data_IF_203701818927
#
_entry.id   IF_203701818927
#
_cell.length_a   1.000
_cell.length_b   1.000
_cell.length_c   1.000
_cell.angle_alpha   90.00
_cell.angle_beta   90.00
_cell.angle_gamma   90.00
#
_symmetry.space_group_name_H-M   'P 1'
#
loop_
_entity.id
_entity.type
_entity.pdbx_description
1 polymer ?
#
# COMPACT_ATOMS: atom_id res chain seq x y z
N UNK A 1 -20.54 -111.18 32.47
CA UNK A 1 -20.25 -110.49 31.40
C UNK A 1 -20.66 -108.94 31.51
N UNK A 2 -19.62 -107.79 31.06
CA UNK A 2 -17.82 -108.00 30.97
C UNK A 2 -17.79 -106.55 30.25
N UNK A 3 -16.63 -105.97 31.16
CA UNK A 3 -15.65 -104.69 30.08
C UNK A 3 -16.35 -103.99 29.47
N UNK A 4 -17.06 -103.18 30.01
CA UNK A 4 -17.31 -101.59 29.48
C UNK A 4 -18.02 -100.73 30.83
N UNK A 5 -18.64 -101.28 31.54
CA UNK A 5 -19.29 -100.37 32.88
C UNK A 5 -18.10 -100.21 33.71
N UNK A 6 -16.76 -100.55 33.68
CA UNK A 6 -15.87 -100.56 34.81
C UNK A 6 -14.99 -99.51 34.70
N UNK A 7 -15.06 -98.68 33.39
CA UNK A 7 -14.09 -97.79 32.84
C UNK A 7 -14.78 -96.59 32.63
N UNK A 8 -16.22 -96.35 32.38
CA UNK A 8 -16.80 -95.50 33.14
C UNK A 8 -16.93 -94.77 34.73
N UNK A 9 -17.15 -95.93 35.38
CA UNK A 9 -17.36 -96.00 36.53
C UNK A 9 -15.66 -95.48 37.19
N UNK A 10 -14.91 -95.63 36.70
CA UNK A 10 -13.35 -95.36 37.11
C UNK A 10 -13.26 -93.87 36.97
N UNK A 11 -13.52 -93.45 35.48
CA UNK A 11 -13.50 -91.86 34.89
C UNK A 11 -14.48 -91.19 35.50
N UNK A 12 -15.59 -91.27 36.35
CA UNK A 12 -16.54 -90.84 36.79
C UNK A 12 -16.03 -90.75 38.50
N UNK A 13 -15.60 -91.31 39.05
CA UNK A 13 -14.47 -91.51 40.33
C UNK A 13 -13.40 -90.62 40.71
N UNK A 14 -12.66 -90.62 39.00
CA UNK A 14 -11.73 -89.17 39.06
C UNK A 14 -11.96 -88.30 38.92
N UNK A 15 -13.21 -87.69 37.80
CA UNK A 15 -13.71 -86.54 37.67
C UNK A 15 -14.29 -85.60 38.99
N UNK A 16 -15.08 -86.73 39.75
CA UNK A 16 -15.40 -86.16 41.44
C UNK A 16 -14.37 -86.01 42.07
N UNK A 17 -13.46 -86.51 42.30
CA UNK A 17 -12.50 -86.48 43.09
C UNK A 17 -11.39 -85.29 42.94
N UNK A 18 -11.41 -84.84 41.44
CA UNK A 18 -10.73 -83.78 41.05
C UNK A 18 -11.53 -82.42 41.40
N UNK A 19 -12.87 -82.46 41.14
CA UNK A 19 -13.61 -81.51 41.37
C UNK A 19 -13.87 -81.08 42.59
N UNK A 20 -13.56 -82.14 43.51
CA UNK A 20 -13.62 -82.39 45.17
C UNK A 20 -12.36 -81.19 46.12
N UNK A 21 -11.16 -81.74 45.07
CA UNK A 21 -9.89 -80.88 45.76
C UNK A 21 -9.45 -79.49 44.78
N UNK A 22 -10.08 -79.43 43.61
CA UNK A 22 -10.40 -78.02 42.85
C UNK A 22 -11.36 -77.10 44.09
N UNK A 23 -12.47 -77.71 44.25
CA UNK A 23 -13.67 -77.33 45.46
C UNK A 23 -12.72 -76.60 46.91
N UNK A 24 -11.99 -77.50 47.28
CA UNK A 24 -11.06 -77.67 48.45
C UNK A 24 -10.27 -76.32 48.35
N UNK A 25 -9.71 -76.22 47.38
CA UNK A 25 -8.49 -75.19 47.07
C UNK A 25 -9.10 -73.81 46.88
N UNK A 26 -9.87 -73.49 46.19
CA UNK A 26 -11.25 -72.39 46.00
C UNK A 26 -11.64 -72.16 47.20
N UNK A 27 -12.29 -72.82 48.27
CA UNK A 27 -12.84 -72.70 49.05
C UNK A 27 -12.08 -72.50 50.69
N UNK A 28 -10.19 -72.74 50.18
CA UNK A 28 -9.44 -72.41 50.86
C UNK A 28 -8.57 -70.81 50.66
N UNK A 29 -8.71 -70.96 49.34
CA UNK A 29 -8.31 -69.13 48.80
C UNK A 29 -9.82 -68.31 49.20
N UNK A 30 -10.72 -68.91 49.17
CA UNK A 30 -11.68 -67.99 49.66
C UNK A 30 -12.03 -67.56 50.90
N UNK A 31 -11.13 -68.58 52.20
CA UNK A 31 -11.11 -68.14 53.20
C UNK A 31 -9.38 -67.79 53.53
N UNK A 32 -9.19 -66.90 52.80
CA UNK A 32 -8.22 -66.03 53.12
C UNK A 32 -9.03 -65.14 54.17
N UNK A 33 -8.73 -65.34 54.75
CA UNK A 33 -9.49 -64.03 56.03
C UNK A 33 -10.28 -63.15 55.49
N UNK A 34 -11.60 -62.79 55.83
CA UNK A 34 -12.03 -62.10 55.48
C UNK A 34 -11.64 -60.60 56.14
N UNK A 35 -10.93 -59.95 55.69
CA UNK A 35 -9.94 -58.52 56.16
C UNK A 35 -11.50 -58.02 56.42
N UNK A 36 -11.45 -57.93 58.11
CA UNK A 36 -12.60 -57.62 58.94
C UNK A 36 -12.00 -55.63 59.13
N UNK A 37 -12.14 -54.82 57.67
CA UNK A 37 -11.66 -53.84 57.89
C UNK A 37 -13.16 -52.64 58.85
N UNK A 38 -12.53 -52.13 59.46
CA UNK A 38 -13.00 -51.09 60.30
C UNK A 38 -14.18 -50.40 59.48
N UNK A 39 -15.20 -49.99 60.01
CA UNK A 39 -16.10 -49.37 59.73
C UNK A 39 -15.58 -47.87 58.52
N UNK A 40 -13.80 -47.13 59.60
CA UNK A 40 -13.06 -46.49 58.85
C UNK A 40 -12.31 -46.61 57.90
N UNK A 41 -11.90 -48.19 58.01
CA UNK A 41 -11.23 -48.38 56.50
C UNK A 41 -11.82 -48.53 55.35
N UNK A 42 -13.12 -49.23 55.86
CA UNK A 42 -13.97 -49.31 54.37
C UNK A 42 -14.69 -47.96 53.90
N UNK A 43 -14.82 -47.33 54.53
CA UNK A 43 -14.73 -45.39 53.59
C UNK A 43 -13.62 -44.85 53.26
N UNK A 44 -12.27 -44.87 54.01
CA UNK A 44 -11.37 -44.63 52.86
C UNK A 44 -11.16 -45.50 51.64
N UNK A 45 -11.32 -46.97 51.47
CA UNK A 45 -11.13 -47.64 50.56
C UNK A 45 -12.40 -47.30 49.49
N UNK A 46 -13.57 -46.85 49.76
CA UNK A 46 -15.01 -46.65 48.82
C UNK A 46 -14.38 -45.14 48.49
N UNK A 47 -13.68 -44.36 49.33
CA UNK A 47 -12.99 -42.73 48.98
C UNK A 47 -12.07 -43.21 47.90
N UNK A 48 -11.01 -43.82 48.20
CA UNK A 48 -9.90 -44.48 47.20
C UNK A 48 -11.00 -44.72 45.62
N UNK A 49 -11.73 -45.44 45.87
CA UNK A 49 -12.14 -46.28 44.64
C UNK A 49 -12.65 -45.07 43.84
N UNK A 50 -13.91 -44.31 44.29
CA UNK A 50 -14.60 -42.77 43.73
C UNK A 50 -13.65 -42.20 43.59
N UNK A 51 -12.30 -41.68 44.41
CA UNK A 51 -11.28 -40.86 43.45
C UNK A 51 -10.47 -41.79 42.83
N UNK A 52 -10.47 -42.84 42.40
CA UNK A 52 -10.05 -43.55 41.33
C UNK A 52 -10.78 -43.21 40.00
N UNK A 53 -12.07 -43.57 40.64
CA UNK A 53 -12.99 -43.25 39.37
C UNK A 53 -13.40 -41.93 38.86
N UNK A 54 -13.35 -40.78 39.63
CA UNK A 54 -13.14 -39.64 39.29
C UNK A 54 -11.67 -39.06 38.72
N UNK A 55 -10.47 -39.61 38.96
CA UNK A 55 -9.48 -39.23 37.98
C UNK A 55 -9.15 -39.97 37.06
N UNK A 56 -10.19 -41.34 36.79
CA UNK A 56 -10.03 -41.87 35.36
C UNK A 56 -11.19 -41.40 34.00
N UNK A 57 -12.65 -40.68 34.60
CA UNK A 57 -13.20 -39.89 34.43
C UNK A 57 -12.74 -38.47 34.08
N UNK A 58 -12.31 -37.76 34.64
CA UNK A 58 -11.78 -36.45 34.30
C UNK A 58 -10.18 -36.81 33.69
N UNK A 59 -9.76 -38.21 33.41
CA UNK A 59 -8.29 -38.43 32.20
C UNK A 59 -9.54 -38.93 31.12
N UNK A 60 -10.87 -38.94 30.75
CA UNK A 60 -11.03 -39.12 30.24
C UNK A 60 -11.51 -38.01 29.13
N UNK A 61 -12.49 -37.05 30.03
CA UNK A 61 -13.00 -35.64 29.79
C UNK A 61 -11.97 -35.22 29.28
N UNK A 62 -10.58 -34.73 29.90
CA UNK A 62 -9.45 -34.18 29.44
C UNK A 62 -8.63 -34.69 28.16
N UNK A 63 -8.90 -36.15 28.00
CA UNK A 63 -8.22 -36.41 26.50
C UNK A 63 -9.22 -36.31 25.73
N UNK A 64 -10.54 -35.84 25.56
CA UNK A 64 -11.51 -35.00 24.26
C UNK A 64 -11.35 -33.64 24.39
N UNK A 65 -10.79 -33.06 25.60
CA UNK A 65 -10.69 -31.46 25.48
C UNK A 65 -8.78 -31.36 24.98
N UNK A 66 -8.18 -32.19 25.45
CA UNK A 66 -6.63 -32.21 24.90
C UNK A 66 -6.40 -33.08 23.24
N UNK A 67 -7.42 -33.11 22.69
CA UNK A 67 -7.55 -33.75 21.19
C UNK A 67 -7.19 -32.60 20.03
N UNK A 68 -6.15 -32.43 19.57
CA UNK A 68 -5.62 -31.22 18.41
C UNK A 68 -7.26 -30.95 17.45
N UNK A 69 -7.28 -31.90 17.15
CA UNK A 69 -8.76 -31.97 16.27
C UNK A 69 -10.17 -31.10 16.44
N UNK A 70 -10.15 -31.51 18.38
CA UNK A 70 -11.17 -30.91 19.10
C UNK A 70 -11.03 -29.24 18.69
N UNK A 71 -9.64 -28.88 18.67
CA UNK A 71 -9.99 -27.20 18.71
C UNK A 71 -9.71 -27.19 17.13
N UNK A 72 -9.48 -27.29 16.02
CA UNK A 72 -9.94 -27.07 15.05
C UNK A 72 -11.17 -27.29 14.51
N UNK A 73 -11.97 -28.44 14.91
CA UNK A 73 -13.43 -28.57 15.01
C UNK A 73 -14.16 -26.95 15.59
N UNK A 74 -13.60 -26.84 17.05
CA UNK A 74 -14.47 -26.18 17.75
C UNK A 74 -14.66 -24.71 17.02
N UNK A 75 -12.84 -24.35 17.08
CA UNK A 75 -12.92 -23.31 15.60
C UNK A 75 -13.83 -23.40 14.64
N UNK A 76 -14.03 -24.09 13.95
CA UNK A 76 -14.79 -24.06 12.54
C UNK A 76 -16.42 -24.36 13.03
N UNK A 77 -16.92 -25.08 14.18
CA UNK A 77 -18.46 -24.43 14.59
C UNK A 77 -18.67 -22.94 14.68
N UNK A 78 -17.57 -22.53 15.65
CA UNK A 78 -17.96 -21.06 16.24
C UNK A 78 -17.83 -20.24 15.18
N UNK A 79 -16.80 -20.63 13.89
CA UNK A 79 -16.98 -19.58 13.03
C UNK A 79 -18.61 -19.69 12.20
N UNK A 80 -19.20 -20.65 12.29
CA UNK A 80 -20.05 -21.42 11.07
C UNK A 80 -21.32 -20.43 12.56
N UNK A 81 -21.52 -20.82 13.74
CA UNK A 81 -22.51 -20.14 14.36
C UNK A 81 -22.30 -18.44 14.82
N UNK A 82 -21.08 -17.82 14.11
CA UNK A 82 -20.99 -15.97 14.91
C UNK A 82 -20.22 -16.57 16.67
N UNK A 83 -20.23 -17.50 16.70
CA UNK A 83 -20.06 -17.18 18.63
C UNK A 83 -18.48 -16.87 18.67
N UNK A 84 -18.58 -15.35 18.71
CA UNK A 84 -17.26 -14.69 19.06
C UNK A 84 -16.33 -15.02 20.52
N UNK A 85 -17.21 -15.19 21.64
CA UNK A 85 -16.71 -15.44 22.76
C UNK A 85 -15.84 -16.69 22.32
N UNK A 86 -16.37 -17.81 21.69
CA UNK A 86 -15.37 -19.30 21.76
C UNK A 86 -14.35 -19.46 20.99
N UNK A 87 -14.28 -18.31 19.57
CA UNK A 87 -13.68 -18.07 18.93
C UNK A 87 -12.39 -17.87 19.71
N UNK A 88 -12.74 -16.34 20.64
CA UNK A 88 -11.47 -15.36 21.06
C UNK A 88 -11.21 -16.81 22.24
N UNK A 89 -11.80 -17.11 23.05
CA UNK A 89 -11.15 -18.00 23.41
C UNK A 89 -10.21 -19.64 23.18
N UNK A 90 -10.52 -19.56 21.65
CA UNK A 90 -10.15 -20.77 21.09
C UNK A 90 -8.32 -20.24 20.26
N UNK A 91 -8.68 -18.96 19.94
CA UNK A 91 -7.27 -18.22 19.86
C UNK A 91 -6.27 -17.53 20.71
N UNK A 92 -4.98 -17.27 20.03
CA UNK A 92 -3.85 -16.16 20.43
C UNK A 92 -3.17 -15.67 18.89
N UNK A 93 -3.04 -14.16 19.86
CA UNK A 93 -2.18 -13.91 18.53
C UNK A 93 -0.48 -14.54 18.91
N UNK A 94 0.17 -14.41 17.38
CA UNK A 94 1.64 -14.80 17.64
C UNK A 94 2.52 -13.46 18.18
N UNK A 95 1.93 -12.13 18.00
CA UNK A 95 2.30 -11.39 18.31
C UNK A 95 1.78 -10.82 20.03
N UNK A 96 2.52 -10.84 21.52
CA UNK A 96 2.18 -11.02 22.74
C UNK A 96 1.82 -9.60 23.19
N UNK A 97 1.98 -8.45 22.11
CA UNK A 97 1.23 -7.06 22.87
C UNK A 97 0.20 -6.58 21.94
N UNK A 98 -0.46 -8.06 20.85
CA UNK A 98 -1.77 -7.51 20.36
C UNK A 98 -2.97 -8.30 21.89
N UNK A 99 -3.57 -7.02 21.58
CA UNK A 99 -4.63 -7.49 22.56
C UNK A 99 -6.30 -8.06 21.37
N UNK A 100 -6.78 -8.87 21.38
CA UNK A 100 -7.61 -9.37 20.98
C UNK A 100 -8.80 -8.83 21.33
N UNK A 101 -9.73 -7.47 20.41
CA UNK A 101 -11.02 -7.70 21.01
C UNK A 101 -12.61 -8.28 20.27
N UNK A 102 -13.50 -7.52 20.26
CA UNK A 102 -14.52 -8.17 20.03
C UNK A 102 -14.85 -7.34 18.10
N UNK A 103 -14.22 -6.80 17.92
CA UNK A 103 -14.29 -6.17 16.79
C UNK A 103 -12.91 -6.71 15.20
N UNK A 104 -11.97 -7.72 16.36
CA UNK A 104 -10.89 -7.71 15.94
C UNK A 104 -11.17 -9.32 15.24
N UNK A 105 -12.52 -9.97 16.07
CA UNK A 105 -12.80 -11.38 15.78
C UNK A 105 -13.94 -11.62 14.85
N UNK A 106 -14.85 -10.49 15.07
CA UNK A 106 -15.75 -10.12 14.02
C UNK A 106 -15.40 -10.10 12.82
N UNK A 107 -14.11 -8.51 12.54
CA UNK A 107 -13.63 -8.69 10.95
C UNK A 107 -13.09 -10.85 10.85
N UNK A 108 -12.06 -11.41 11.57
CA UNK A 108 -11.88 -12.55 11.28
C UNK A 108 -12.83 -13.27 10.95
N UNK A 109 -14.10 -13.67 11.25
CA UNK A 109 -15.67 -14.21 11.15
C UNK A 109 -15.45 -14.44 10.02
N UNK A 110 -15.93 -12.64 9.31
CA UNK A 110 -16.31 -12.06 8.09
C UNK A 110 -15.83 -12.44 7.37
N UNK A 111 -14.68 -12.56 7.52
CA UNK A 111 -13.43 -13.06 6.57
C UNK A 111 -13.61 -13.87 6.04
N UNK A 112 -13.63 -14.73 6.63
CA UNK A 112 -13.44 -16.58 6.57
C UNK A 112 -14.76 -17.02 5.97
N UNK A 113 -15.57 -16.43 6.75
CA UNK A 113 -17.13 -16.71 6.19
C UNK A 113 -17.20 -16.12 4.17
N UNK A 114 -16.64 -15.18 4.49
CA UNK A 114 -16.76 -14.38 2.98
C UNK A 114 -15.85 -14.77 1.98
N UNK A 115 -14.56 -15.68 2.24
CA UNK A 115 -13.73 -16.13 1.46
C UNK A 115 -13.76 -17.57 1.58
N UNK A 116 -14.35 -18.29 1.03
CA UNK A 116 -14.81 -20.06 1.20
C UNK A 116 -13.43 -20.75 0.93
N UNK A 117 -13.00 -20.82 -0.55
CA UNK A 117 -11.81 -21.60 -0.93
C UNK A 117 -10.43 -21.52 0.01
N UNK A 118 -10.62 -19.82 0.41
CA UNK A 118 -9.11 -19.48 1.45
C UNK A 118 -9.33 -20.48 2.40
N UNK A 119 -10.89 -20.32 3.12
CA UNK A 119 -11.14 -21.20 4.70
C UNK A 119 -10.76 -22.33 4.65
N UNK A 120 -11.85 -22.88 3.29
CA UNK A 120 -11.35 -24.50 3.19
C UNK A 120 -9.77 -24.85 2.90
N UNK A 121 -8.95 -24.38 2.27
CA UNK A 121 -7.60 -24.42 2.37
C UNK A 121 -6.92 -24.45 3.35
N UNK A 122 -7.23 -23.21 4.55
CA UNK A 122 -6.54 -23.06 5.91
C UNK A 122 -7.29 -23.97 6.53
N UNK A 123 -8.44 -24.67 6.78
CA UNK A 123 -9.17 -25.61 7.75
C UNK A 123 -8.24 -26.98 7.35
N UNK A 124 -8.50 -26.92 5.88
CA UNK A 124 -7.49 -28.20 5.68
C UNK A 124 -6.34 -28.46 5.96
N UNK A 125 -5.61 -27.43 6.32
CA UNK A 125 -3.92 -27.04 6.67
C UNK A 125 -4.30 -27.84 8.12
N UNK A 126 -5.02 -26.35 9.09
CA UNK A 126 -5.21 -26.86 10.55
C UNK A 126 -5.27 -28.79 10.70
N UNK A 127 -6.16 -29.14 10.06
CA UNK A 127 -6.51 -30.77 10.18
C UNK A 127 -5.17 -31.55 10.09
N UNK A 128 -4.65 -30.96 8.92
CA UNK A 128 -3.42 -31.75 8.86
C UNK A 128 -1.96 -31.28 9.83
N UNK A 129 -2.22 -30.48 10.50
CA UNK A 129 -1.38 -29.79 11.78
C UNK A 129 -1.99 -30.64 12.89
N UNK A 130 -3.11 -30.80 13.08
CA UNK A 130 -3.75 -31.69 14.27
C UNK A 130 -3.36 -33.02 14.07
N UNK A 131 -3.32 -33.67 13.24
CA UNK A 131 -2.88 -34.66 12.97
C UNK A 131 -1.61 -35.12 13.30
N UNK A 132 -0.39 -34.38 12.63
CA UNK A 132 0.61 -34.48 13.14
C UNK A 132 1.02 -34.39 14.48
N UNK A 133 0.24 -33.02 14.99
CA UNK A 133 0.71 -33.09 16.33
C UNK A 133 -0.09 -34.06 17.69
N UNK A 134 -1.44 -35.04 17.03
CA UNK A 134 -2.13 -35.97 17.57
C UNK A 134 -0.73 -37.57 17.65
N UNK A 135 -0.23 -37.44 16.20
CA UNK A 135 0.98 -38.29 15.93
C UNK A 135 2.27 -38.53 16.91
N UNK A 136 2.49 -37.18 17.90
CA UNK A 136 4.06 -36.68 18.37
C UNK A 136 5.23 -36.11 17.41
N UNK A 137 4.67 -35.60 16.41
CA UNK A 137 5.24 -35.37 15.07
C UNK A 137 5.33 -33.60 15.06
N UNK A 138 6.41 -33.30 14.48
CA UNK A 138 6.42 -31.72 14.63
C UNK A 138 5.52 -31.49 13.44
N UNK A 139 4.48 -30.43 13.80
CA UNK A 139 3.74 -30.01 12.57
C UNK A 139 4.48 -28.60 12.00
N UNK A 140 4.89 -28.72 10.94
CA UNK A 140 5.45 -27.19 10.47
C UNK A 140 4.36 -26.10 9.98
N UNK A 141 4.64 -24.58 11.04
CA UNK A 141 4.11 -23.76 10.39
C UNK A 141 3.80 -23.55 9.45
N UNK A 142 2.34 -23.54 8.78
CA UNK A 142 2.52 -23.19 7.35
C UNK A 142 2.70 -21.35 7.04
N UNK A 143 3.39 -21.03 5.62
CA UNK A 143 3.65 -19.40 5.55
C UNK A 143 2.26 -19.28 4.62
N UNK A 144 2.26 -20.04 4.33
CA UNK A 144 0.86 -19.57 2.94
C UNK A 144 -0.48 -18.97 4.07
N UNK A 145 -0.62 -19.49 5.34
CA UNK A 145 -2.05 -19.04 5.63
C UNK A 145 -1.52 -18.58 6.81
N UNK A 146 -2.48 -17.46 7.71
CA UNK A 146 -2.46 -17.12 8.40
C UNK A 146 -2.75 -17.48 10.26
N UNK A 147 -3.08 -18.74 9.90
CA UNK A 147 -3.27 -19.32 11.74
C UNK A 147 -2.55 -20.26 11.24
N UNK A 148 -1.86 -20.88 12.52
CA UNK A 148 -1.62 -22.37 13.02
C UNK A 148 -1.71 -23.04 13.90
N UNK A 149 -2.18 -24.33 13.69
CA UNK A 149 -2.29 -24.65 15.36
C UNK A 149 -1.42 -24.55 15.94
N UNK A 150 -0.93 -24.73 17.70
CA UNK A 150 -0.04 -24.95 18.45
C UNK A 150 -0.22 -25.65 19.77
N UNK A 151 -0.13 -26.41 20.75
CA UNK A 151 -0.39 -26.67 21.97
C UNK A 151 0.26 -24.97 22.58
N UNK A 152 -0.46 -25.25 23.45
CA UNK A 152 -0.61 -23.86 24.62
C UNK A 152 -0.14 -24.23 25.85
N UNK A 153 0.27 -23.45 26.47
CA UNK A 153 0.19 -24.08 28.17
C UNK A 153 -0.30 -24.88 28.33
N UNK A 154 0.45 -25.78 29.22
CA UNK A 154 -0.62 -27.08 30.26
C UNK A 154 -1.73 -26.66 30.58
N UNK A 155 -2.96 -27.41 30.39
CA UNK A 155 -3.86 -26.86 31.29
C UNK A 155 -3.96 -27.66 32.11
N UNK A 156 -3.85 -27.48 33.50
CA UNK A 156 -3.93 -28.19 35.10
C UNK A 156 -2.73 -28.58 34.93
N UNK A 157 -1.45 -28.48 34.56
CA UNK A 157 -0.16 -28.93 34.44
C UNK A 157 -0.43 -30.14 33.98
N UNK A 158 -0.59 -31.03 33.22
CA UNK A 158 -1.01 -32.66 32.79
C UNK A 158 -1.39 -32.78 31.72
N UNK A 159 -1.78 -32.20 31.10
CA UNK A 159 -2.77 -32.13 29.33
C UNK A 159 -2.36 -30.87 28.76
N UNK A 160 -1.85 -31.10 27.11
CA UNK A 160 -1.92 -30.15 26.43
C UNK A 160 -3.41 -29.16 26.04
N UNK A 161 -3.04 -27.88 25.84
CA UNK A 161 -4.26 -26.86 25.63
C UNK A 161 -3.77 -26.92 24.32
N UNK A 162 -4.75 -26.64 22.97
CA UNK A 162 -4.50 -26.77 21.86
C UNK A 162 -5.08 -25.11 21.69
N UNK A 163 -4.67 -24.37 21.11
CA UNK A 163 -4.72 -23.17 20.61
C UNK A 163 -4.25 -22.64 19.09
N UNK A 164 -5.36 -21.90 18.68
CA UNK A 164 -5.06 -21.08 16.78
C UNK A 164 -4.36 -20.04 17.40
N UNK A 165 -3.36 -20.35 16.53
CA UNK A 165 -1.99 -19.10 16.36
C UNK A 165 -2.37 -18.26 15.56
N UNK A 166 -2.84 -17.01 15.65
CA UNK A 166 -3.29 -16.17 14.47
C UNK A 166 -1.99 -15.07 14.15
N UNK A 167 -1.42 -15.15 13.08
CA UNK A 167 -0.38 -14.05 12.64
C UNK A 167 -0.70 -12.88 12.32
N UNK A 168 -0.58 -11.58 13.14
CA UNK A 168 -1.36 -10.67 12.67
C UNK A 168 -0.80 -9.70 11.60
N UNK A 169 -1.76 -9.04 10.74
CA UNK A 169 -1.54 -8.28 9.95
C UNK A 169 -1.18 -6.53 10.21
N UNK A 170 -0.62 -6.32 9.24
CA UNK A 170 -0.06 -4.87 9.69
C UNK A 170 -0.51 -3.77 8.08
N UNK A 171 -0.83 -2.76 8.05
CA UNK A 171 -0.99 -1.72 6.91
C UNK A 171 -0.25 -0.44 6.60
N UNK A 172 0.37 -0.90 5.92
CA UNK A 172 1.49 0.27 5.33
C UNK A 172 0.56 1.42 4.34
N UNK A 173 0.51 2.55 5.42
CA UNK A 173 0.60 3.92 4.52
C UNK A 173 1.20 4.68 3.85
N UNK A 174 1.48 4.73 2.44
CA UNK A 174 2.49 5.43 1.89
C UNK A 174 1.35 6.85 0.90
N UNK A 175 1.68 7.94 1.92
CA UNK A 175 0.95 9.38 1.74
C UNK A 175 1.97 10.47 1.21
N UNK A 176 2.21 10.91 -0.06
CA UNK A 176 2.63 12.52 -0.44
C UNK A 176 2.22 13.81 -0.53
N UNK A 177 1.37 13.76 0.25
CA UNK A 177 0.28 14.85 1.29
C UNK A 177 0.37 15.04 3.01
N UNK A 178 1.63 15.97 3.21
CA UNK A 178 1.41 16.02 4.44
C UNK A 178 0.01 16.99 4.99
N UNK A 179 -0.45 16.54 6.13
CA UNK A 179 -1.25 16.43 6.38
C UNK A 179 -2.55 16.14 6.82
N UNK A 180 -2.63 14.99 5.95
CA UNK A 180 -3.57 13.78 5.75
C UNK A 180 -4.16 13.26 6.87
N UNK A 181 -4.90 13.18 7.28
CA UNK A 181 -5.55 12.48 8.29
C UNK A 181 -5.84 10.78 7.86
N UNK A 182 -5.41 10.02 8.82
CA UNK A 182 -5.74 8.69 8.33
C UNK A 182 -6.64 8.10 9.11
N UNK A 183 -7.68 7.17 8.63
CA UNK A 183 -8.53 6.24 9.46
C UNK A 183 -8.48 4.89 8.88
N UNK A 184 -8.48 4.00 9.82
CA UNK A 184 -8.56 2.72 9.60
C UNK A 184 -9.59 2.01 10.67
N UNK A 185 -11.05 1.79 9.90
CA UNK A 185 -12.54 1.19 10.56
C UNK A 185 -12.94 2.59 11.10
N UNK A 186 -13.30 3.82 10.46
CA UNK A 186 -13.81 4.90 10.67
C UNK A 186 -12.55 5.79 12.27
N UNK A 187 -11.66 4.52 12.96
CA UNK A 187 -10.75 5.23 14.15
C UNK A 187 -9.64 5.97 13.33
N UNK A 188 -9.44 7.31 13.87
CA UNK A 188 -8.12 8.02 13.56
C UNK A 188 -7.26 7.19 13.94
N UNK A 189 -6.22 6.73 13.31
CA UNK A 189 -4.83 5.87 13.61
C UNK A 189 -3.88 7.10 13.93
N UNK A 190 -3.81 8.36 12.83
CA UNK A 190 -2.71 9.25 12.51
C UNK A 190 -2.52 10.21 11.10
N UNK A 191 -1.74 11.15 11.04
CA UNK A 191 -1.79 11.93 9.87
C UNK A 191 -0.32 12.23 9.45
N UNK A 192 -0.14 12.35 7.83
CA UNK A 192 0.98 12.00 7.59
C UNK A 192 2.05 13.58 8.08
N UNK A 193 3.15 13.35 8.64
CA UNK A 193 3.78 14.95 9.01
C UNK A 193 4.79 15.26 7.82
N UNK A 194 4.65 14.54 6.00
CA UNK A 194 6.09 14.85 5.28
C UNK A 194 4.90 14.77 4.31
N UNK A 195 5.71 14.90 3.17
CA UNK A 195 5.38 15.18 2.12
C UNK A 195 5.90 13.48 1.40
N UNK A 196 6.16 12.45 1.45
CA UNK A 196 6.79 11.34 1.55
C UNK A 196 6.39 9.90 2.46
N UNK A 197 5.93 10.59 3.31
CA UNK A 197 5.09 9.57 4.54
C UNK A 197 4.96 8.49 4.10
N UNK A 198 5.28 7.42 4.83
CA UNK A 198 5.25 6.20 5.17
C UNK A 198 5.53 5.48 6.30
N UNK A 199 4.58 4.97 7.01
CA UNK A 199 3.95 4.11 8.16
C UNK A 199 3.16 3.02 8.15
N UNK A 200 3.15 2.36 8.86
CA UNK A 200 3.05 1.06 9.48
C UNK A 200 2.11 0.93 10.50
N UNK A 201 0.57 0.92 10.21
CA UNK A 201 -0.48 0.70 11.22
C UNK A 201 -0.58 -1.17 11.61
N UNK A 202 -0.31 -1.64 13.00
CA UNK A 202 -1.28 -2.73 13.27
C UNK A 202 -0.47 -3.08 15.08
N UNK A 203 -0.16 -4.11 15.52
CA UNK A 203 -1.14 -5.39 14.68
C UNK A 203 -2.46 -5.27 14.82
N UNK A 204 -3.01 -5.67 13.80
CA UNK A 204 -4.39 -6.10 13.78
C UNK A 204 -4.97 -7.83 13.11
N UNK A 205 -5.98 -8.07 13.40
CA UNK A 205 -6.35 -9.51 12.60
C UNK A 205 -6.33 -9.15 10.94
N UNK A 206 -6.17 -10.98 10.98
CA UNK A 206 -6.40 -10.64 9.64
C UNK A 206 -7.89 -10.85 8.94
N UNK A 207 -7.68 -9.64 8.01
CA UNK A 207 -9.02 -9.38 7.46
C UNK A 207 -9.31 -8.16 6.42
N UNK A 208 -10.66 -7.54 6.27
CA UNK A 208 -10.50 -6.86 5.23
C UNK A 208 -11.15 -5.40 6.21
N UNK A 209 -10.40 -4.10 5.84
CA UNK A 209 -10.14 -3.05 6.62
C UNK A 209 -10.83 -2.01 5.43
N UNK A 210 -10.94 -0.79 6.26
CA UNK A 210 -11.74 0.05 5.29
C UNK A 210 -10.70 1.16 6.05
N UNK A 211 -9.88 1.97 4.95
CA UNK A 211 -8.77 2.70 4.92
C UNK A 211 -9.48 4.25 4.21
N UNK A 212 -9.29 4.99 5.16
CA UNK A 212 -9.95 6.14 4.90
C UNK A 212 -8.84 7.35 5.14
N UNK A 213 -8.56 8.43 3.71
CA UNK A 213 -7.14 9.13 3.77
C UNK A 213 -7.98 10.36 3.75
N UNK A 214 -8.15 11.77 4.37
CA UNK A 214 -8.90 12.52 4.59
C UNK A 214 -8.10 13.81 4.64
N UNK A 215 -7.63 14.51 3.69
CA UNK A 215 -6.95 15.88 3.86
C UNK A 215 -7.96 16.65 3.39
N UNK A 216 -7.80 18.24 4.57
CA UNK A 216 -8.47 19.35 4.18
C UNK A 216 -7.39 20.96 4.13
N UNK A 217 -7.18 21.08 3.40
CA UNK A 217 -6.17 21.96 2.90
C UNK A 217 -6.90 23.30 2.59
N UNK A 218 -5.50 24.56 2.56
CA UNK A 218 -6.31 25.65 2.10
C UNK A 218 -6.80 25.54 1.12
N UNK A 219 -6.92 24.74 -0.10
CA UNK A 219 -6.94 25.06 -1.40
C UNK A 219 -7.79 23.43 -1.64
N UNK A 220 -7.75 22.35 -1.02
CA UNK A 220 -8.58 21.33 -1.31
C UNK A 220 -8.75 20.56 -0.03
N UNK A 221 -10.21 20.02 -0.42
CA UNK A 221 -10.65 18.94 0.50
C UNK A 221 -11.39 17.99 -0.34
N UNK A 222 -10.48 16.52 -0.03
CA UNK A 222 -10.34 15.07 -0.26
C UNK A 222 -10.38 13.99 0.46
N UNK A 223 -11.00 12.82 0.44
CA UNK A 223 -11.31 12.02 1.17
C UNK A 223 -11.12 11.04 -0.04
N UNK A 224 -10.38 10.09 0.55
CA UNK A 224 -10.08 8.80 -0.42
C UNK A 224 -10.43 7.49 0.16
N UNK A 225 -11.25 6.32 -0.39
CA UNK A 225 -11.32 5.57 0.67
C UNK A 225 -11.14 3.92 0.00
N UNK A 226 -10.29 2.95 0.16
CA UNK A 226 -10.09 2.06 -0.06
C UNK A 226 -10.17 0.80 1.08
N UNK A 227 -10.45 -0.05 0.66
CA UNK A 227 -10.66 -1.66 0.99
C UNK A 227 -9.36 -2.21 1.03
N UNK A 228 -9.03 -2.82 2.09
CA UNK A 228 -7.22 -3.46 2.05
C UNK A 228 -7.63 -5.21 2.73
N UNK A 229 -7.43 -5.69 1.80
CA UNK A 229 -7.22 -7.26 2.12
C UNK A 229 -5.92 -7.67 3.03
N UNK A 230 -5.73 -7.60 3.98
CA UNK A 230 -4.90 -7.85 4.98
C UNK A 230 -3.56 -9.33 4.49
N UNK A 231 -4.29 -10.22 3.69
CA UNK A 231 -3.98 -11.54 3.60
C UNK A 231 -3.58 -11.80 2.38
N UNK A 232 -3.78 -10.38 1.43
CA UNK A 232 -3.19 -9.98 0.29
C UNK A 232 -2.24 -8.97 0.11
N UNK A 233 -2.13 -8.07 0.00
CA UNK A 233 -2.14 -6.71 -0.44
C UNK A 233 -2.14 -5.90 0.75
N UNK A 234 -1.49 -5.50 1.20
CA UNK A 234 -1.46 -4.39 2.62
C UNK A 234 -0.82 -3.06 2.74
N UNK A 235 -0.06 -2.85 1.18
CA UNK A 235 0.08 -1.21 0.96
C UNK A 235 -1.46 -0.59 0.43
N UNK A 236 -0.99 0.74 1.06
CA UNK A 236 -1.98 1.90 0.56
C UNK A 236 -1.82 3.27 -0.40
N UNK A 237 -1.79 3.38 -1.34
CA UNK A 237 -0.82 4.41 -2.05
C UNK A 237 -1.93 5.27 -2.36
N UNK A 238 -1.01 6.71 -1.54
CA UNK A 238 -1.48 8.03 -2.16
C UNK A 238 -2.94 8.15 -2.51
N UNK A 239 -3.44 9.67 -1.17
CA UNK A 239 -4.59 10.86 -2.40
C UNK A 239 -4.06 11.06 -4.13
N UNK A 240 -4.28 9.96 -4.92
CA UNK A 240 -4.19 10.24 -6.35
C UNK A 240 -4.67 11.56 -7.15
N UNK A 241 -5.66 12.11 -6.19
CA UNK A 241 -6.52 13.22 -7.11
C UNK A 241 -6.75 14.43 -6.80
N UNK A 242 -5.12 14.83 -5.71
CA UNK A 242 -4.60 15.79 -5.89
C UNK A 242 -3.05 15.86 -6.02
N UNK A 243 -2.40 17.22 -6.38
CA UNK A 243 -1.69 17.50 -6.71
C UNK A 243 -0.59 18.94 -6.52
N UNK A 244 0.55 19.00 -6.65
CA UNK A 244 1.34 20.07 -6.28
C UNK A 244 1.63 20.71 -8.11
N UNK A 245 1.51 21.74 -8.08
CA UNK A 245 1.69 22.76 -9.46
C UNK A 245 3.01 23.45 -9.06
N UNK A 246 3.88 23.87 -10.06
CA UNK A 246 5.07 25.10 -9.71
C UNK A 246 4.35 26.15 -10.89
N UNK A 247 3.76 27.43 -10.15
CA UNK A 247 3.39 28.40 -10.73
C UNK A 247 4.69 29.58 -11.26
N UNK A 248 4.40 30.31 -12.05
CA UNK A 248 5.68 31.14 -13.17
C UNK A 248 4.55 32.13 -13.47
N UNK A 249 5.21 33.56 -13.68
CA UNK A 249 4.69 34.52 -14.96
C UNK A 249 5.69 35.10 -15.24
N UNK A 250 5.64 35.98 -16.18
CA UNK A 250 6.57 37.40 -16.31
C UNK A 250 6.36 38.07 -15.28
N UNK A 251 5.12 38.46 -14.73
CA UNK A 251 4.57 39.01 -13.38
C UNK A 251 5.05 38.71 -12.16
N UNK A 252 6.25 38.73 -11.62
CA UNK A 252 6.74 37.99 -10.45
C UNK A 252 5.65 38.81 -8.95
N UNK A 253 5.39 39.86 -9.60
CA UNK A 253 4.54 40.81 -8.45
C UNK A 253 3.09 40.76 -8.31
N UNK A 254 2.83 39.70 -9.73
CA UNK A 254 1.49 40.13 -9.68
C UNK A 254 0.93 38.93 -8.44
N UNK A 255 -0.51 39.20 -7.77
CA UNK A 255 -1.02 38.18 -6.96
C UNK A 255 -1.77 36.44 -7.66
N UNK A 256 -1.94 35.91 -6.65
CA UNK A 256 -2.19 34.71 -7.00
C UNK A 256 -4.16 34.51 -6.98
N UNK A 257 -4.36 33.52 -7.64
CA UNK A 257 -5.94 33.44 -7.54
C UNK A 257 -5.84 32.05 -7.91
N UNK A 258 -6.84 31.45 -6.74
CA UNK A 258 -7.65 29.80 -7.12
C UNK A 258 -9.34 29.69 -7.11
N UNK A 259 -9.72 29.50 -7.90
CA UNK A 259 -11.09 29.67 -7.86
C UNK A 259 -11.71 30.94 -7.55
N UNK A 260 -11.09 31.96 -7.87
CA UNK A 260 -11.51 33.09 -7.90
C UNK A 260 -11.32 33.86 -6.78
N UNK A 261 -10.55 33.21 -5.82
CA UNK A 261 -10.23 33.49 -4.66
C UNK A 261 -8.72 33.96 -4.83
N UNK A 262 -8.61 35.21 -4.06
CA UNK A 262 -7.07 35.80 -3.84
C UNK A 262 -6.53 35.18 -2.68
N UNK A 263 -5.31 34.18 -2.85
CA UNK A 263 -4.56 33.64 -1.78
C UNK A 263 -3.67 34.32 -0.79
N UNK A 264 -3.64 35.75 -0.84
CA UNK A 264 -2.39 36.59 -0.33
C UNK A 264 -1.35 36.98 -0.50
N UNK A 265 -1.03 35.64 -2.24
CA UNK A 265 0.86 35.32 -2.11
C UNK A 265 1.01 35.95 -4.00
N UNK A 266 2.01 36.33 -3.87
CA UNK A 266 2.46 36.96 -5.48
C UNK A 266 3.52 35.70 -6.23
N UNK A 267 3.24 35.83 -7.60
CA UNK A 267 3.78 34.75 -7.94
C UNK A 267 5.46 34.68 -7.40
N UNK A 268 6.69 35.67 -6.71
CA UNK A 268 7.40 34.88 -6.46
C UNK A 268 7.57 34.44 -5.05
N UNK A 269 6.44 34.79 -4.41
CA UNK A 269 6.26 34.12 -3.12
C UNK A 269 5.85 32.57 -3.18
N UNK A 270 5.52 31.95 -4.44
CA UNK A 270 4.99 30.88 -4.87
C UNK A 270 5.40 29.93 -5.61
N UNK A 271 6.25 29.26 -5.30
CA UNK A 271 7.45 28.40 -6.06
C UNK A 271 6.47 27.33 -6.20
N UNK A 272 5.99 26.45 -5.65
CA UNK A 272 4.84 25.60 -5.92
C UNK A 272 3.52 25.89 -4.78
N UNK A 273 2.63 25.66 -5.65
CA UNK A 273 0.95 25.78 -5.13
C UNK A 273 0.53 24.29 -5.17
N UNK A 274 -0.36 24.44 -4.04
CA UNK A 274 -0.81 22.79 -3.89
C UNK A 274 -1.09 22.57 -2.91
N UNK A 275 -1.88 20.93 -1.49
CA UNK A 275 -1.89 20.77 -2.99
C UNK A 275 -3.32 20.51 -3.35
N UNK A 276 -3.86 20.74 -4.73
CA UNK A 276 -5.01 21.31 -5.56
C UNK A 276 -5.64 20.16 -6.24
N UNK A 277 -7.03 20.09 -6.37
CA UNK A 277 -7.79 19.20 -7.32
C UNK A 277 -7.41 19.26 -8.74
N UNK A 278 -7.93 17.95 -9.47
CA UNK A 278 -7.96 18.78 -10.69
C UNK A 278 -9.30 19.61 -11.06
N UNK A 279 -9.35 20.36 -11.79
CA UNK A 279 -10.14 21.58 -12.45
C UNK A 279 -10.24 22.48 -11.77
N UNK A 280 -9.35 22.42 -10.93
CA UNK A 280 -9.04 24.22 -9.89
C UNK A 280 -8.22 24.85 -10.95
N UNK A 281 -9.24 26.23 -10.89
CA UNK A 281 -8.76 27.53 -11.65
C UNK A 281 -7.51 28.24 -11.20
N UNK A 282 -6.67 28.53 -11.89
CA UNK A 282 -5.48 29.40 -11.14
C UNK A 282 -5.22 30.31 -11.96
N UNK A 283 -4.84 31.91 -11.77
CA UNK A 283 -4.00 32.75 -12.41
C UNK A 283 -3.90 34.06 -11.59
N UNK A 284 -3.54 35.03 -12.34
CA UNK A 284 -2.55 36.01 -11.87
C UNK A 284 -3.28 37.35 -11.88
N UNK A 285 -3.11 38.59 -10.99
CA UNK A 285 -3.70 39.29 -10.64
C UNK A 285 -2.56 40.40 -10.48
N UNK A 286 -2.03 41.31 -11.51
CA UNK A 286 -1.04 42.48 -11.64
C UNK A 286 -1.60 43.73 -11.68
N UNK A 287 -0.93 44.57 -10.64
CA UNK A 287 -1.69 46.23 -10.17
C UNK A 287 -1.09 46.96 -10.66
N UNK A 288 -1.12 47.41 -11.93
CA UNK A 288 -0.35 48.76 -12.94
C UNK A 288 -0.57 49.81 -13.46
N UNK A 289 -0.08 50.68 -12.28
CA UNK A 289 -1.05 52.30 -12.73
C UNK A 289 -1.98 52.11 -11.87
N UNK A 290 -2.51 51.55 -10.36
CA UNK A 290 -3.86 51.56 -10.14
C UNK A 290 -4.84 50.46 -10.31
N UNK A 291 -4.47 50.36 -11.78
CA UNK A 291 -5.42 48.95 -12.73
C UNK A 291 -4.89 47.80 -12.60
N UNK A 292 -6.54 46.79 -12.68
CA UNK A 292 -6.10 45.49 -12.11
C UNK A 292 -6.13 45.03 -13.57
N UNK A 293 -4.92 43.99 -13.98
CA UNK A 293 -5.01 43.36 -15.55
C UNK A 293 -4.68 42.02 -14.58
N UNK A 294 -5.77 40.70 -15.37
CA UNK A 294 -5.60 39.21 -15.09
C UNK A 294 -5.04 38.57 -16.21
N UNK A 295 -3.93 37.34 -15.67
CA UNK A 295 -3.78 36.66 -16.81
C UNK A 295 -4.53 35.76 -17.15
N UNK A 296 -3.96 35.10 -18.57
CA UNK A 296 -4.94 33.92 -18.72
C UNK A 296 -4.91 32.93 -17.25
N UNK A 297 -6.21 32.29 -17.55
CA UNK A 297 -6.68 31.22 -16.26
C UNK A 297 -6.84 29.79 -17.01
N UNK A 298 -5.89 29.25 -15.96
CA UNK A 298 -5.09 27.76 -16.97
C UNK A 298 -6.07 26.81 -15.37
N UNK A 299 -6.59 25.99 -15.94
CA UNK A 299 -7.47 24.64 -15.28
C UNK A 299 -6.37 23.46 -14.99
N UNK A 300 -6.38 23.13 -14.24
CA UNK A 300 -5.55 21.73 -13.43
C UNK A 300 -6.31 20.56 -14.02
N UNK A 301 -5.85 20.11 -14.79
CA UNK A 301 -6.08 18.79 -15.62
C UNK A 301 -6.04 18.41 -17.18
N UNK A 302 -6.31 17.39 -18.13
CA UNK A 302 -6.16 17.31 -19.43
C UNK A 302 -4.83 16.96 -19.33
N UNK A 303 -3.89 17.74 -19.92
CA UNK A 303 -2.63 17.69 -20.28
C UNK A 303 -1.69 17.80 -19.43
N UNK A 304 -2.11 18.67 -18.25
CA UNK A 304 -1.25 18.76 -17.08
C UNK A 304 -1.08 17.33 -16.05
N UNK A 305 -2.30 16.23 -16.60
CA UNK A 305 -2.38 15.10 -15.81
C UNK A 305 -0.45 14.35 -16.12
N UNK A 306 -0.49 14.33 -17.34
CA UNK A 306 1.00 13.48 -17.44
C UNK A 306 2.00 13.69 -16.71
N UNK A 307 2.22 15.21 -16.12
CA UNK A 307 3.20 15.46 -15.61
C UNK A 307 3.27 14.98 -13.99
N UNK A 308 4.49 14.65 -12.87
CA UNK A 308 4.33 14.81 -11.94
C UNK A 308 3.79 15.72 -11.11
N UNK A 309 4.65 17.21 -11.64
CA UNK A 309 4.47 18.11 -10.96
C UNK A 309 3.89 19.43 -11.92
N UNK A 310 3.28 19.55 -12.74
CA UNK A 310 2.63 20.09 -13.55
C UNK A 310 3.15 21.82 -13.28
N UNK A 311 3.77 22.10 -14.38
CA UNK A 311 4.39 23.70 -14.69
C UNK A 311 3.15 24.43 -15.11
N UNK A 312 2.77 25.57 -14.41
CA UNK A 312 1.57 26.43 -15.08
C UNK A 312 2.35 27.79 -15.51
N UNK A 313 2.87 28.44 -16.09
CA UNK A 313 3.15 29.08 -16.86
C UNK A 313 2.07 30.22 -17.09
N UNK A 314 1.81 31.44 -16.40
CA UNK A 314 0.63 32.01 -16.54
C UNK A 314 1.21 33.50 -17.20
N UNK A 315 0.73 33.52 -18.18
CA UNK A 315 0.70 34.62 -19.36
C UNK A 315 -0.08 35.91 -19.42
N UNK A 316 0.40 36.99 -19.39
CA UNK A 316 -0.50 38.01 -19.29
C UNK A 316 -0.80 38.66 -20.79
N UNK A 317 -2.39 38.48 -21.26
CA UNK A 317 -2.35 39.07 -22.76
C UNK A 317 -1.86 40.32 -22.49
N UNK A 318 -2.17 40.95 -23.78
CA UNK A 318 -1.53 42.33 -23.92
C UNK A 318 -2.50 43.17 -23.63
N UNK A 319 -2.48 44.89 -22.98
CA UNK A 319 -3.52 45.71 -22.61
C UNK A 319 -2.92 46.98 -23.15
N UNK A 320 -4.02 47.59 -23.74
CA UNK A 320 -3.79 49.18 -24.05
C UNK A 320 -3.58 49.98 -23.10
N UNK A 321 -2.29 50.54 -23.51
CA UNK A 321 -1.42 51.41 -22.28
C UNK A 321 -0.79 51.14 -21.44
N UNK A 322 -0.39 49.70 -21.31
CA UNK A 322 -0.14 49.17 -20.33
C UNK A 322 1.54 48.82 -21.14
N UNK A 323 2.67 49.11 -20.42
CA UNK A 323 4.14 48.41 -20.65
C UNK A 323 3.88 47.36 -20.11
N UNK A 324 3.52 46.51 -20.85
CA UNK A 324 3.18 44.78 -20.99
C UNK A 324 4.77 44.32 -21.26
N UNK A 325 5.43 43.78 -21.34
CA UNK A 325 6.26 42.47 -21.75
C UNK A 325 5.46 41.56 -22.37
N UNK A 326 5.78 41.49 -23.68
CA UNK A 326 4.68 40.64 -24.68
C UNK A 326 5.58 39.07 -24.35
N UNK A 327 5.13 38.64 -22.95
CA UNK A 327 5.57 37.32 -22.51
C UNK A 327 4.93 36.02 -23.85
N UNK A 328 4.07 36.62 -24.24
CA UNK A 328 3.11 35.31 -24.89
C UNK A 328 4.10 35.70 -26.42
N UNK A 329 4.65 36.62 -26.80
CA UNK A 329 5.33 36.57 -28.27
C UNK A 329 6.85 36.10 -28.06
N UNK A 330 7.25 36.32 -26.83
CA UNK A 330 8.96 36.01 -26.69
C UNK A 330 8.67 33.93 -26.53
N UNK A 331 7.19 33.49 -25.70
CA UNK A 331 7.30 32.24 -25.80
C UNK A 331 6.53 32.13 -27.11
N UNK A 332 6.00 32.03 -28.11
CA UNK A 332 5.81 31.70 -29.03
C UNK A 332 7.30 32.02 -30.20
N UNK A 333 7.80 33.02 -29.85
CA UNK A 333 8.99 32.84 -30.92
C UNK A 333 10.18 31.81 -30.41
N UNK A 334 9.74 31.82 -28.97
CA UNK A 334 11.00 30.61 -28.53
C UNK A 334 10.75 29.12 -29.36
N UNK A 335 9.14 28.59 -29.15
CA UNK A 335 8.25 27.22 -29.59
C UNK A 335 8.80 27.80 -31.05
N UNK A 336 8.27 28.26 -32.11
CA UNK A 336 9.00 28.43 -33.33
C UNK A 336 10.69 28.58 -33.25
N UNK A 337 11.18 28.78 -32.90
CA UNK A 337 12.96 28.72 -32.96
C UNK A 337 13.26 27.28 -32.54
N UNK A 338 12.28 26.63 -31.74
CA UNK A 338 12.95 25.31 -31.59
C UNK A 338 12.72 24.44 -32.72
N UNK A 339 11.57 25.11 -32.99
CA UNK A 339 10.87 24.02 -34.18
C UNK A 339 11.71 23.80 -35.78
N UNK A 340 11.92 25.43 -36.03
CA UNK A 340 12.45 25.79 -37.41
C UNK A 340 14.20 25.50 -37.00
N UNK A 341 14.52 25.26 -36.20
CA UNK A 341 16.36 24.77 -35.31
C UNK A 341 16.17 23.40 -35.70
N UNK A 342 15.06 22.24 -35.60
CA UNK A 342 15.17 21.32 -35.90
C UNK A 342 14.90 21.26 -37.88
N UNK A 343 14.10 22.41 -37.77
CA UNK A 343 13.91 21.77 -39.57
C UNK A 343 15.22 22.41 -40.27
N UNK A 344 15.99 23.05 -40.22
CA UNK A 344 17.28 24.00 -40.22
C UNK A 344 18.25 22.32 -40.37
N UNK A 345 18.45 22.23 -39.09
CA UNK A 345 19.25 20.79 -38.74
C UNK A 345 18.99 19.31 -39.89
N UNK A 346 17.80 19.19 -39.84
CA UNK A 346 17.21 17.96 -40.65
C UNK A 346 17.36 18.57 -42.22
N UNK A 347 17.65 19.50 -42.82
CA UNK A 347 16.96 20.04 -44.32
C UNK A 347 18.49 21.17 -44.67
N UNK A 348 18.97 21.47 -43.61
CA UNK A 348 20.77 21.93 -44.09
C UNK A 348 19.99 23.81 -44.41
N UNK A 349 18.98 24.20 -44.22
CA UNK A 349 17.92 24.99 -44.94
C UNK A 349 18.25 26.35 -44.00
N UNK A 350 18.92 27.01 -43.76
CA UNK A 350 19.52 27.80 -42.54
C UNK A 350 18.40 29.04 -42.50
N UNK A 351 17.72 29.62 -43.77
CA UNK A 351 17.54 30.72 -44.30
C UNK A 351 15.46 30.70 -42.91
N UNK A 352 15.42 29.22 -43.22
CA UNK A 352 14.67 29.09 -42.06
C UNK A 352 14.37 29.66 -40.78
N UNK A 353 15.37 30.32 -40.23
CA UNK A 353 15.98 31.02 -38.80
C UNK A 353 15.98 32.07 -39.16
N UNK A 354 16.08 32.93 -40.25
CA UNK A 354 16.09 34.25 -40.31
C UNK A 354 14.71 34.96 -39.75
N UNK A 355 13.80 34.37 -39.19
CA UNK A 355 12.49 34.95 -38.80
C UNK A 355 12.58 34.96 -37.26
N UNK A 356 13.26 34.45 -36.91
CA UNK A 356 13.62 33.89 -35.50
C UNK A 356 14.85 34.50 -34.60
N UNK A 357 15.58 34.29 -35.01
CA UNK A 357 17.32 34.72 -34.57
C UNK A 357 18.14 36.02 -35.40
N UNK A 358 17.80 37.19 -34.32
CA UNK A 358 18.46 38.66 -34.20
C UNK A 358 19.46 38.97 -35.14
N UNK A 359 19.76 39.10 -36.37
CA UNK A 359 20.40 39.43 -37.37
C UNK A 359 22.07 39.81 -36.53
N UNK A 360 23.06 38.80 -36.91
CA UNK A 360 24.24 39.02 -36.29
C UNK A 360 24.74 38.78 -35.19
N UNK A 361 23.63 38.12 -34.26
CA UNK A 361 23.57 37.58 -32.95
C UNK A 361 24.61 36.50 -33.10
N UNK A 362 24.92 36.23 -31.85
CA UNK A 362 26.21 35.13 -31.49
C UNK A 362 25.22 33.90 -32.06
N UNK A 363 23.95 33.58 -31.25
CA UNK A 363 23.21 32.23 -31.78
C UNK A 363 23.26 31.76 -33.17
N UNK A 364 22.98 32.94 -34.40
CA UNK A 364 23.24 32.79 -35.62
C UNK A 364 24.74 31.75 -36.02
N UNK A 365 25.64 32.02 -35.15
CA UNK A 365 27.14 31.36 -35.58
C UNK A 365 26.70 29.90 -35.17
N UNK A 366 26.17 29.66 -33.49
CA UNK A 366 25.97 28.45 -33.14
C UNK A 366 25.31 27.36 -33.73
N UNK A 367 24.09 28.01 -34.96
CA UNK A 367 23.06 27.33 -35.02
C UNK A 367 23.88 26.84 -36.75
N UNK A 368 24.46 27.73 -37.33
CA UNK A 368 25.25 27.34 -38.31
C UNK A 368 26.13 26.16 -38.00
N UNK A 369 26.79 26.05 -37.20
CA UNK A 369 27.80 25.29 -36.50
C UNK A 369 27.15 24.07 -36.17
N UNK A 370 25.51 23.78 -35.42
CA UNK A 370 24.84 22.55 -35.03
C UNK A 370 24.27 21.77 -36.19
N UNK A 371 23.91 22.92 -37.27
CA UNK A 371 23.08 22.36 -38.91
C UNK A 371 24.29 21.76 -39.50
N UNK A 372 25.38 22.38 -39.58
CA UNK A 372 27.02 21.65 -39.78
C UNK A 372 27.29 20.30 -39.69
N UNK A 373 27.46 20.45 -37.93
CA UNK A 373 27.75 19.35 -37.38
C UNK A 373 26.53 17.62 -37.21
N UNK A 374 25.13 18.31 -37.62
CA UNK A 374 24.02 16.80 -37.99
C UNK A 374 24.03 16.94 -39.23
N UNK A 375 24.40 17.63 -40.42
CA UNK A 375 24.54 17.26 -41.86
C UNK A 375 25.55 15.38 -41.95
N UNK A 376 26.63 15.77 -41.36
CA UNK A 376 27.36 14.25 -41.44
C UNK A 376 26.56 13.34 -40.40
N UNK A 377 25.53 13.24 -39.99
CA UNK A 377 24.79 12.68 -39.18
C UNK A 377 23.95 11.54 -40.00
N UNK A 378 23.23 10.60 -40.00
CA UNK A 378 22.04 9.97 -39.76
C UNK A 378 21.28 9.87 -39.45
N UNK A 379 21.18 11.31 -38.78
CA UNK A 379 19.86 10.82 -37.21
C UNK A 379 18.71 12.37 -37.81
N UNK A 380 17.88 12.43 -37.55
CA UNK A 380 16.52 13.02 -38.12
C UNK A 380 16.21 13.63 -36.55
N UNK A 381 16.05 14.87 -36.43
CA UNK A 381 15.33 15.17 -34.90
C UNK A 381 13.88 16.24 -35.00
N UNK A 382 13.25 16.05 -33.61
CA UNK A 382 12.28 16.69 -34.13
C UNK A 382 12.07 17.25 -33.03
N UNK A 383 11.58 18.48 -32.01
CA UNK A 383 11.39 19.30 -31.21
C UNK A 383 9.77 18.48 -30.38
N UNK A 384 9.99 17.72 -29.56
CA UNK A 384 9.17 16.76 -29.14
C UNK A 384 7.79 17.69 -28.42
N UNK A 385 8.45 18.37 -27.28
CA UNK A 385 8.13 19.62 -26.24
C UNK A 385 9.00 20.51 -25.99
N UNK A 386 8.43 21.75 -25.43
CA UNK A 386 8.84 22.75 -24.88
C UNK A 386 8.22 23.77 -24.04
N UNK A 387 8.90 23.41 -22.43
CA UNK A 387 8.03 23.75 -21.29
C UNK A 387 8.51 25.24 -21.27
N UNK A 388 8.23 26.17 -20.93
CA UNK A 388 8.64 27.89 -20.63
C UNK A 388 8.33 27.73 -19.32
N UNK A 389 9.74 27.61 -18.65
CA UNK A 389 9.51 27.61 -17.16
C UNK A 389 10.03 29.24 -16.47
N UNK A 390 9.99 30.17 -17.48
CA UNK A 390 10.52 31.75 -16.87
C UNK A 390 10.88 32.74 -18.18
N UNK A 391 10.36 33.68 -18.14
CA UNK A 391 10.45 34.60 -18.99
C UNK A 391 10.53 35.91 -18.45
N UNK A 392 11.89 36.66 -18.18
CA UNK A 392 11.81 37.68 -17.51
C UNK A 392 12.23 38.85 -18.26
N UNK A 393 11.59 40.37 -18.12
CA UNK A 393 12.05 41.01 -19.50
C UNK A 393 13.07 42.14 -18.35
N UNK A 394 13.52 42.59 -18.88
CA UNK A 394 14.74 43.49 -18.49
C UNK A 394 13.81 44.99 -18.19
N UNK A 395 14.03 45.74 -17.57
CA UNK A 395 13.41 47.57 -17.57
C UNK A 395 12.84 48.20 -18.78
N UNK A 396 13.22 47.89 -19.72
CA UNK A 396 12.78 48.60 -21.01
C UNK A 396 11.64 47.59 -21.44
N UNK A 397 11.24 46.68 -21.30
CA UNK A 397 11.01 45.51 -22.11
C UNK A 397 10.81 45.54 -23.27
N UNK A 398 12.01 45.64 -24.08
CA UNK A 398 13.01 45.42 -25.28
C UNK A 398 14.00 44.26 -25.59
N UNK A 399 14.38 43.76 -23.75
CA UNK A 399 15.18 42.59 -24.24
C UNK A 399 14.50 41.47 -22.72
N UNK A 400 15.45 40.98 -22.62
CA UNK A 400 15.17 39.60 -21.52
C UNK A 400 16.01 38.48 -21.56
N UNK A 401 15.23 37.54 -20.73
CA UNK A 401 15.58 36.10 -20.55
C UNK A 401 14.75 34.84 -20.75
N UNK A 402 14.30 34.03 -21.30
CA UNK A 402 13.46 33.27 -21.02
C UNK A 402 14.32 31.70 -21.08
N UNK A 403 13.84 30.80 -20.30
CA UNK A 403 14.37 29.86 -19.43
C UNK A 403 12.94 28.33 -20.33
N UNK A 404 13.93 27.55 -20.43
CA UNK A 404 13.21 26.24 -21.13
C UNK A 404 13.62 25.17 -20.68
N UNK A 405 12.74 24.02 -20.53
CA UNK A 405 12.91 22.84 -20.51
C UNK A 405 12.44 21.99 -22.08
N UNK A 406 13.55 21.51 -22.68
CA UNK A 406 13.27 21.23 -24.00
C UNK A 406 13.75 19.59 -24.50
N UNK A 407 12.51 18.74 -24.73
CA UNK A 407 12.87 17.35 -25.12
C UNK A 407 12.46 17.64 -26.89
N UNK A 408 13.53 16.32 -26.88
CA UNK A 408 13.89 16.36 -28.75
C UNK A 408 13.87 14.89 -28.75
N UNK A 409 13.02 14.24 -29.70
CA UNK A 409 13.21 12.91 -30.45
C UNK A 409 14.37 12.64 -31.66
N UNK A 410 14.99 11.88 -31.26
CA UNK A 410 16.03 12.01 -32.27
C UNK A 410 15.95 10.35 -32.66
N UNK A 411 16.09 10.56 -33.74
CA UNK A 411 15.84 9.32 -34.58
C UNK A 411 16.90 8.81 -35.86
N UNK A 412 17.24 7.78 -35.70
CA UNK A 412 18.31 6.72 -36.34
C UNK A 412 18.20 5.64 -36.83
N UNK A 413 17.45 5.63 -38.27
CA UNK A 413 16.95 4.37 -38.75
C UNK A 413 15.90 3.84 -38.19
N UNK A 414 15.14 4.67 -37.87
CA UNK A 414 13.65 4.29 -37.17
C UNK A 414 14.06 3.73 -35.47
N UNK A 415 15.28 4.03 -35.37
CA UNK A 415 15.93 3.63 -33.68
C UNK A 415 15.31 5.16 -33.17
N UNK A 416 14.28 5.30 -31.88
CA UNK A 416 14.55 6.71 -31.48
C UNK A 416 14.56 6.45 -30.10
N UNK A 417 15.33 7.87 -29.40
CA UNK A 417 16.12 8.26 -28.19
C UNK A 417 15.21 9.64 -28.14
N UNK A 418 15.22 10.01 -26.61
CA UNK A 418 15.17 11.13 -26.47
C UNK A 418 16.41 11.89 -25.76
N UNK A 419 15.90 13.13 -25.83
CA UNK A 419 17.42 14.48 -25.01
C UNK A 419 16.71 15.33 -24.34
N UNK A 420 17.09 15.39 -23.39
CA UNK A 420 16.65 16.97 -22.72
C UNK A 420 17.24 17.90 -22.07
N UNK A 421 16.91 19.06 -22.18
CA UNK A 421 17.50 20.09 -21.79
C UNK A 421 17.14 20.93 -21.01
N UNK A 422 17.55 21.69 -20.10
CA UNK A 422 17.05 22.43 -19.47
C UNK A 422 18.01 24.09 -20.13
N UNK A 423 17.24 25.08 -21.02
CA UNK A 423 18.00 26.41 -21.49
C UNK A 423 17.54 27.55 -21.25
N UNK A 424 18.90 28.49 -21.24
CA UNK A 424 18.68 29.95 -21.40
C UNK A 424 18.65 30.65 -22.30
N UNK A 425 17.59 31.77 -22.74
CA UNK A 425 18.03 32.38 -24.05
C UNK A 425 17.57 33.99 -23.85
N UNK A 426 18.54 34.85 -24.10
CA UNK A 426 17.90 36.05 -24.01
C UNK A 426 17.50 36.31 -25.53
N UNK A 427 16.64 37.39 -25.59
CA UNK A 427 16.04 37.60 -26.94
C UNK A 427 16.25 39.49 -26.68
N UNK A 428 15.80 40.29 -27.68
CA UNK A 428 15.48 41.67 -28.44
C UNK A 428 14.82 41.71 -29.19
N UNK A 429 13.99 42.91 -29.33
CA UNK A 429 13.39 43.89 -29.96
C UNK A 429 14.03 44.77 -30.98
N UNK A 430 13.78 44.13 -31.94
CA UNK A 430 14.18 44.39 -33.66
C UNK A 430 12.99 45.60 -33.83
N UNK A 431 13.72 46.77 -33.68
CA UNK A 431 12.65 47.82 -34.13
C UNK A 431 12.33 48.17 -35.53
N UNK A 432 13.40 47.21 -36.83
CA UNK A 432 12.86 47.33 -38.04
C UNK A 432 12.07 46.26 -38.27
N UNK A 433 11.94 45.40 -37.56
CA UNK A 433 10.48 44.40 -37.94
C UNK A 433 9.49 44.16 -37.36
N UNK A 434 9.57 45.12 -36.21
CA UNK A 434 8.91 45.37 -34.76
C UNK A 434 8.40 43.76 -34.32
N UNK A 435 9.59 42.95 -33.68
CA UNK A 435 9.01 41.55 -33.75
C UNK A 435 10.49 41.23 -32.49
N UNK A 436 10.50 40.51 -31.46
CA UNK A 436 11.38 39.50 -30.51
C UNK A 436 11.94 38.62 -31.51
N UNK A 437 12.92 38.84 -31.84
CA UNK A 437 13.85 37.63 -31.72
C UNK A 437 15.02 36.97 -30.59
N UNK A 438 15.56 35.88 -30.53
CA UNK A 438 16.44 35.58 -29.95
C UNK A 438 17.41 35.45 -30.65
N UNK A 439 18.32 36.04 -29.50
CA UNK A 439 19.97 36.85 -29.25
C UNK A 439 21.04 35.79 -29.13
N UNK A 440 20.86 35.33 -28.30
CA UNK A 440 22.31 34.20 -27.34
C UNK A 440 21.48 33.04 -26.75
N UNK A 441 22.18 32.06 -26.74
CA UNK A 441 21.81 30.95 -26.06
C UNK A 441 23.08 31.40 -24.90
N UNK A 442 22.27 31.39 -23.84
CA UNK A 442 23.30 31.70 -22.58
C UNK A 442 23.71 30.29 -21.66
N UNK A 443 22.74 29.34 -21.98
CA UNK A 443 23.33 28.27 -20.86
C UNK A 443 22.21 26.97 -21.65
N UNK A 444 22.89 25.66 -21.76
CA UNK A 444 22.20 24.76 -21.98
C UNK A 444 22.70 23.71 -20.96
N UNK A 445 21.71 22.83 -20.42
CA UNK A 445 22.09 21.76 -19.79
C UNK A 445 21.62 20.68 -19.99
N UNK A 446 22.18 19.26 -20.14
CA UNK A 446 21.60 17.69 -20.15
C UNK A 446 21.18 17.60 -18.78
N UNK A 447 19.88 17.07 -19.13
CA UNK A 447 18.88 16.38 -18.61
C UNK A 447 19.28 15.21 -17.70
#
# INVERSE_FOLDING_TARGET
MSGKDKEEDSMQKESTNFNSQGNRLLNNILNQRKLNFSKKSKLVITGLIIGLILIILHSLFSKMQSNPATAVESLKTAISRDDRSEVKNLIKSSNKSQHINEDDIEILIQYLKNHHDYSKGLFKELSSQADKLASDSDAHLSSKYFMNLKPAEKKYGIFPDYKILVKPAYITIKSKVKGTNIYINNKQVGTSTSDDFTHTYGPYMPGIYTVKESYRGNYAKVDKVVKVDTTKNTEVKNIDSVKYVNVTSENEDAEVFIDNKNIGKKIKDVKTLGPITNNTKIYAVAVINGKQYKSEEKEIGGEYNKEETPKLYLDFPTYPGVPNPNGGQVQQLIKNYLVFKCVAVNTGNLGAMNSYIYPGSELSDEVKALVKKYQSKDEKITTKSCNITGCKFNQDGKSGVVNTEEVYNVDKYGVQSTKEYNCSYSFKFNGKTNTYLVYKLLESVSR
#
